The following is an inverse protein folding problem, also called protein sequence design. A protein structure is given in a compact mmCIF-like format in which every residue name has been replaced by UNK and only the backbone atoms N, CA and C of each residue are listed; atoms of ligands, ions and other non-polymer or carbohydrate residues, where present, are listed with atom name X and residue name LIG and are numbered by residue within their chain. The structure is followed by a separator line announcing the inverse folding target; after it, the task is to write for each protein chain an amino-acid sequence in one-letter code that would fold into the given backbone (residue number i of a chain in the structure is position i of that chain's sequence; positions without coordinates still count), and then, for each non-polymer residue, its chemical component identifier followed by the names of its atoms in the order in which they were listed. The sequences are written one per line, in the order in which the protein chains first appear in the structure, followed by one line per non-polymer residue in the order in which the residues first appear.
data_IF_937695965982
#
_entry.id   IF_937695965982
#
_cell.length_a   1.000
_cell.length_b   1.000
_cell.length_c   1.000
_cell.angle_alpha   90.00
_cell.angle_beta   90.00
_cell.angle_gamma   90.00
#
_symmetry.space_group_name_H-M   'P 1'
#
loop_
_entity.id
_entity.type
_entity.pdbx_description
1 polymer ?
#
# COMPACT_ATOMS: atom_id res chain seq x y z
N UNK A 1 -9.58 -10.15 -19.73
CA UNK A 1 -11.09 -11.17 -18.37
C UNK A 1 -11.13 -9.88 -17.79
N UNK A 2 -12.10 -9.63 -17.24
CA UNK A 2 -12.25 -8.40 -16.56
C UNK A 2 -12.44 -9.34 -14.61
N UNK A 3 -11.65 -8.84 -13.61
CA UNK A 3 -11.94 -9.10 -12.54
C UNK A 3 -13.29 -9.72 -12.36
N UNK A 4 -13.14 -10.85 -11.67
CA UNK A 4 -14.53 -11.01 -11.36
C UNK A 4 -14.61 -10.60 -9.30
N UNK A 5 -16.33 -10.48 -9.32
CA UNK A 5 -16.27 -10.31 -8.01
C UNK A 5 -15.76 -10.78 -6.70
N UNK A 6 -14.82 -12.02 -6.82
CA UNK A 6 -14.87 -12.62 -5.80
C UNK A 6 -13.10 -12.04 -5.47
N UNK A 7 -12.26 -11.62 -6.94
CA UNK A 7 -11.07 -11.59 -7.15
C UNK A 7 -11.13 -10.05 -6.63
N UNK A 8 -12.15 -9.25 -6.86
CA UNK A 8 -12.30 -7.38 -6.22
C UNK A 8 -12.30 -7.32 -4.34
N UNK A 9 -12.93 -8.16 -4.27
CA UNK A 9 -13.45 -8.35 -2.74
C UNK A 9 -12.04 -8.78 -2.38
N UNK A 10 -11.38 -9.85 -2.45
CA UNK A 10 -10.07 -10.26 -2.09
C UNK A 10 -8.88 -9.40 -1.99
N UNK A 11 -8.63 -8.57 -3.24
CA UNK A 11 -8.14 -7.45 -3.52
C UNK A 11 -8.47 -6.47 -2.49
N UNK A 12 -9.67 -6.27 -2.32
CA UNK A 12 -9.93 -5.01 -1.45
C UNK A 12 -9.38 -5.01 0.17
N UNK A 13 -10.21 -6.27 0.36
CA UNK A 13 -9.78 -6.82 1.67
C UNK A 13 -8.12 -6.98 1.79
N UNK A 14 -7.29 -7.23 1.15
CA UNK A 14 -5.63 -7.74 1.39
C UNK A 14 -5.45 -5.94 1.47
N UNK A 15 -6.06 -5.49 0.57
CA UNK A 15 -5.27 -3.15 0.64
C UNK A 15 -5.66 -3.00 1.82
N UNK A 16 -6.40 -3.41 2.52
CA UNK A 16 -7.34 -3.07 3.87
C UNK A 16 -6.28 -3.21 5.10
N UNK A 17 -6.11 -4.85 5.22
CA UNK A 17 -5.27 -5.28 6.08
C UNK A 17 -3.51 -4.47 5.72
N UNK A 18 -3.04 -4.97 4.25
CA UNK A 18 -1.55 -3.77 4.19
C UNK A 18 -1.21 -2.62 4.35
N UNK A 19 -2.89 -1.88 4.39
CA UNK A 19 -2.79 -0.10 4.93
C UNK A 19 -2.42 0.02 6.36
N UNK A 20 -3.72 -0.75 7.00
CA UNK A 20 -3.53 -0.78 8.53
C UNK A 20 -2.02 -1.25 9.00
N UNK A 21 -1.32 -2.49 8.61
CA UNK A 21 -0.07 -2.33 8.94
C UNK A 21 0.96 -1.53 8.33
N UNK A 22 0.81 -1.15 7.06
CA UNK A 22 1.54 0.14 6.28
C UNK A 22 1.60 1.29 7.43
N UNK A 23 0.51 1.91 7.96
CA UNK A 23 0.37 2.95 9.06
C UNK A 23 0.83 2.69 10.24
N UNK A 24 1.01 1.29 10.85
CA UNK A 24 0.97 1.27 12.27
C UNK A 24 2.84 1.49 12.15
N UNK A 25 3.39 0.52 11.22
CA UNK A 25 4.89 -0.40 11.62
C UNK A 25 5.28 0.39 10.36
N UNK A 26 4.95 0.93 8.92
CA UNK A 26 5.51 1.73 8.05
C UNK A 26 5.51 0.91 6.27
N UNK A 27 5.38 -0.85 6.38
CA UNK A 27 5.63 -1.31 4.85
C UNK A 27 4.62 -2.22 5.14
N UNK A 28 3.48 -1.97 5.11
CA UNK A 28 2.43 -3.15 5.05
C UNK A 28 1.70 -3.78 4.08
N UNK A 29 1.60 -2.38 2.79
CA UNK A 29 1.06 -3.09 1.73
C UNK A 29 1.81 -4.10 0.93
N UNK A 30 3.17 -3.45 0.67
CA UNK A 30 4.12 -4.44 0.02
C UNK A 30 4.33 -5.64 0.54
N UNK A 31 4.45 -6.44 1.84
CA UNK A 31 4.37 -7.48 2.36
C UNK A 31 3.41 -8.24 2.27
N UNK A 32 1.68 -7.87 1.95
CA UNK A 32 0.78 -8.51 2.07
C UNK A 32 -0.31 -7.98 0.49
N UNK A 33 -0.33 -7.11 0.39
CA UNK A 33 -1.07 -7.36 -1.11
C UNK A 33 0.07 -6.91 -1.78
N UNK A 34 1.02 -7.01 -2.32
CA UNK A 34 2.08 -7.35 -3.79
C UNK A 34 1.83 -8.87 -3.78
N UNK A 35 2.00 -9.86 -2.76
CA UNK A 35 1.70 -11.30 -3.18
C UNK A 35 0.84 -11.45 -3.84
N UNK A 36 -0.75 -10.85 -2.85
CA UNK A 36 -1.69 -11.29 -3.41
C UNK A 36 -2.15 -11.10 -5.19
N UNK A 37 -1.88 -9.47 -5.12
CA UNK A 37 -1.84 -8.95 -6.90
C UNK A 37 -1.34 -9.72 -7.75
N UNK A 38 -0.07 -10.59 -7.08
CA UNK A 38 0.47 -11.60 -8.41
C UNK A 38 -0.03 -12.55 -8.07
N UNK A 39 -0.59 -13.30 -7.54
CA UNK A 39 -1.60 -14.39 -7.55
C UNK A 39 -2.76 -13.86 -8.79
N UNK A 40 -2.88 -12.83 -8.59
CA UNK A 40 -4.04 -12.84 -9.81
C UNK A 40 -3.81 -11.94 -10.88
N UNK A 41 -2.84 -11.38 -10.93
CA UNK A 41 -2.32 -10.51 -12.25
C UNK A 41 -0.94 -10.21 -11.92
N UNK A 42 0.46 -10.46 -11.70
CA UNK A 42 1.61 -10.10 -11.57
C UNK A 42 1.59 -8.99 -12.54
N UNK A 43 1.17 -8.52 -13.52
CA UNK A 43 1.26 -7.01 -13.83
C UNK A 43 0.34 -5.56 -12.94
N UNK A 44 -0.41 -6.08 -12.16
CA UNK A 44 -1.39 -5.31 -11.44
C UNK A 44 -0.21 -4.89 -10.22
N UNK A 45 0.48 -6.29 -9.58
CA UNK A 45 1.33 -6.03 -8.35
C UNK A 45 1.82 -5.15 -8.17
N UNK A 46 3.19 -4.69 -9.05
CA UNK A 46 4.32 -3.70 -8.42
C UNK A 46 3.72 -2.43 -8.78
N UNK A 47 2.77 -2.16 -10.13
CA UNK A 47 2.17 -0.85 -10.36
C UNK A 47 0.86 -0.19 -9.31
N UNK A 48 0.21 -1.34 -8.51
CA UNK A 48 -1.42 -0.45 -8.16
C UNK A 48 -0.41 -0.67 -6.62
N UNK A 49 0.43 -2.11 -6.11
CA UNK A 49 1.25 -1.53 -4.66
C UNK A 49 1.24 -0.34 -4.53
N UNK A 50 2.59 -0.33 -5.07
CA UNK A 50 2.81 1.02 -5.16
C UNK A 50 2.40 2.07 -5.19
N UNK A 51 1.61 2.66 -5.96
CA UNK A 51 0.45 3.90 -5.99
C UNK A 51 -0.39 3.40 -4.43
N UNK A 52 -0.72 2.75 -4.14
CA UNK A 52 -1.19 2.75 -3.05
C UNK A 52 -0.56 2.68 -1.72
N UNK A 53 0.52 2.22 -1.74
CA UNK A 53 1.77 2.81 -0.36
C UNK A 53 1.62 3.80 -0.54
N UNK A 54 2.63 4.69 -1.70
CA UNK A 54 2.45 6.13 -1.94
C UNK A 54 1.58 6.70 -1.65
N UNK A 55 -0.09 6.42 -1.74
CA UNK A 55 -1.03 7.31 -1.37
C UNK A 55 -1.55 6.74 0.14
N UNK A 56 -1.53 6.31 1.01
CA UNK A 56 -1.48 5.82 2.17
C UNK A 56 -0.29 6.50 3.07
N UNK A 57 1.12 6.34 2.59
CA UNK A 57 1.86 7.37 3.21
C UNK A 57 1.65 8.87 2.73
N UNK A 58 1.51 9.04 1.64
CA UNK A 58 0.88 10.15 1.76
C UNK A 58 0.03 10.85 2.56
N UNK A 59 -0.82 10.57 2.42
CA UNK A 59 -2.13 10.88 3.18
C UNK A 59 -1.87 11.04 4.88
N UNK A 60 -1.02 10.00 5.55
CA UNK A 60 -0.76 10.05 6.80
C UNK A 60 0.30 11.37 6.60
N UNK A 61 1.02 11.76 5.70
CA UNK A 61 2.47 12.98 6.13
C UNK A 61 1.14 14.02 5.60
N UNK A 62 0.37 14.52 5.06
CA UNK A 62 -0.44 15.41 5.25
C UNK A 62 -0.99 15.16 6.27
N UNK A 63 -1.67 14.47 7.05
CA UNK A 63 -2.63 14.79 8.12
C UNK A 63 -1.86 14.59 9.19
N UNK A 64 -0.17 14.03 9.51
CA UNK A 64 0.17 14.67 10.35
C UNK A 64 1.55 15.61 10.48
N UNK A 65 1.54 16.38 9.05
CA UNK A 65 2.51 17.43 8.32
C UNK A 65 3.16 18.42 9.95
N UNK A 66 2.65 18.57 10.50
CA UNK A 66 3.14 19.46 11.87
C UNK A 66 4.09 18.29 12.42
N UNK A 67 4.65 17.06 12.54
CA UNK A 67 5.22 16.07 13.42
C UNK A 67 5.63 15.53 12.11
N UNK A 68 5.67 15.40 11.16
CA UNK A 68 6.55 14.75 10.76
C UNK A 68 7.69 15.48 10.28
N UNK A 69 9.29 14.25 10.66
CA UNK A 69 10.32 15.09 10.50
C UNK A 69 11.11 14.92 9.14
N UNK A 70 10.74 15.55 8.53
CA UNK A 70 10.76 14.83 6.87
C UNK A 70 12.55 14.82 6.69
N UNK A 71 12.88 16.30 7.28
CA UNK A 71 14.89 16.13 7.08
C UNK A 71 15.38 15.21 7.39
N UNK A 72 14.46 14.35 8.88
CA UNK A 72 15.73 13.21 9.27
C UNK A 72 15.53 11.94 8.21
N UNK A 73 14.42 12.25 7.32
CA UNK A 73 13.42 11.17 6.36
C UNK A 73 15.05 11.02 5.19
N UNK A 74 15.64 12.21 4.90
CA UNK A 74 16.20 12.21 3.51
C UNK A 74 17.28 10.91 3.67
N UNK A 75 17.89 10.33 4.69
CA UNK A 75 18.52 9.55 4.65
C UNK A 75 17.80 7.81 4.19
N UNK A 76 17.07 7.80 3.91
CA UNK A 76 16.04 6.69 3.99
C UNK A 76 15.78 6.24 2.73
N UNK A 77 16.29 7.44 1.62
CA UNK A 77 16.20 7.26 0.23
C UNK A 77 17.41 7.08 -0.63
#
# INVERSE_FOLDING_TARGET
MGLTGPEFVLLSVTVGLGALLQVSIGFGLGMIAAPVFSLVDPALAPTSVLLLATGVTAAVLVRERGRADLRGCGWAL
#
